data_IF_925627895514
#
_entry.id   IF_925627895514
#
_cell.length_a   1.000
_cell.length_b   1.000
_cell.length_c   1.000
_cell.angle_alpha   90.00
_cell.angle_beta   90.00
_cell.angle_gamma   90.00
#
_symmetry.space_group_name_H-M   'P 1'
#
loop_
_entity.id
_entity.type
_entity.pdbx_description
1 polymer ?
#
# COMPACT_ATOMS: atom_id res chain seq x y z
N UNK A 1 -20.66 -0.73 73.98
CA UNK A 1 -20.77 -0.96 72.31
C UNK A 1 -20.33 -2.18 72.10
N UNK A 2 -20.99 -3.08 71.19
CA UNK A 2 -20.53 -3.94 70.94
C UNK A 2 -19.28 -4.30 70.27
N UNK A 3 -18.39 -5.46 70.15
CA UNK A 3 -17.01 -5.72 69.73
C UNK A 3 -16.84 -6.01 68.54
N UNK A 4 -17.83 -6.82 68.00
CA UNK A 4 -18.25 -6.92 66.36
C UNK A 4 -18.17 -5.83 66.03
N UNK A 5 -18.87 -4.85 66.30
CA UNK A 5 -19.31 -3.54 64.99
C UNK A 5 -18.03 -2.53 65.41
N UNK A 6 -17.63 -2.51 66.56
CA UNK A 6 -16.09 -1.66 66.62
C UNK A 6 -14.89 -2.07 65.24
N UNK A 7 -15.16 -4.04 65.64
CA UNK A 7 -13.85 -4.35 64.39
C UNK A 7 -14.57 -3.91 63.00
N UNK A 8 -15.96 -4.36 62.84
CA UNK A 8 -16.11 -4.42 61.34
C UNK A 8 -15.77 -2.57 61.24
N UNK A 9 -16.25 -1.68 61.99
CA UNK A 9 -16.16 0.23 62.15
C UNK A 9 -14.20 -0.13 61.57
N UNK A 10 -13.65 -0.94 62.19
CA UNK A 10 -11.61 -0.52 61.70
C UNK A 10 -11.82 -0.91 60.64
N UNK A 11 -12.60 -2.34 60.04
CA UNK A 11 -11.85 -2.86 58.89
C UNK A 11 -12.71 -1.72 57.79
N UNK A 12 -13.43 -1.48 57.90
CA UNK A 12 -13.51 -0.45 56.78
C UNK A 12 -13.20 0.81 56.71
N UNK A 13 -12.89 1.11 58.12
CA UNK A 13 -12.04 2.72 57.40
C UNK A 13 -10.57 2.39 57.08
N UNK A 14 -9.83 0.92 57.62
CA UNK A 14 -8.53 0.45 56.71
C UNK A 14 -8.78 0.50 55.27
N UNK A 15 -9.60 0.19 54.77
CA UNK A 15 -9.62 -0.46 53.91
C UNK A 15 -10.25 1.14 52.63
N UNK A 16 -10.81 1.87 53.23
CA UNK A 16 -11.06 3.23 53.11
C UNK A 16 -10.02 4.26 53.14
N UNK A 17 -8.81 4.03 54.00
CA UNK A 17 -7.91 4.86 53.65
C UNK A 17 -6.75 4.15 53.10
N UNK A 18 -6.62 2.47 52.75
CA UNK A 18 -5.58 2.15 51.67
C UNK A 18 -6.58 2.85 50.07
N UNK A 19 -7.48 3.19 49.93
CA UNK A 19 -8.40 3.64 48.93
C UNK A 19 -7.72 5.05 48.57
N UNK A 20 -7.42 5.94 49.45
CA UNK A 20 -7.08 7.04 50.00
C UNK A 20 -5.97 7.10 49.44
N UNK A 21 -4.79 5.99 50.18
CA UNK A 21 -3.58 6.49 49.75
C UNK A 21 -2.75 5.56 48.25
N UNK A 22 -3.86 5.09 47.54
CA UNK A 22 -3.43 5.32 45.76
C UNK A 22 -2.71 6.38 45.10
N UNK A 23 -1.19 6.42 44.85
CA UNK A 23 -0.59 7.83 44.71
C UNK A 23 -1.57 8.00 43.30
N UNK A 24 -2.43 9.14 43.48
CA UNK A 24 -3.37 9.98 42.31
C UNK A 24 -2.39 9.74 40.52
N UNK A 25 -1.17 8.84 40.77
CA UNK A 25 -0.52 8.77 39.53
C UNK A 25 -0.55 8.20 38.64
N UNK A 26 -1.77 6.99 38.61
CA UNK A 26 -1.95 5.86 37.72
C UNK A 26 -2.58 6.23 36.79
N UNK A 27 -3.06 7.45 36.71
CA UNK A 27 -4.08 7.77 35.36
C UNK A 27 -2.63 8.47 34.98
N UNK A 28 -1.54 7.13 34.12
CA UNK A 28 -0.92 7.87 32.98
C UNK A 28 -2.55 7.82 31.85
N UNK A 29 -2.77 8.72 31.72
CA UNK A 29 -2.73 9.38 30.01
C UNK A 29 -2.03 8.97 29.61
N UNK A 30 -2.65 7.99 28.79
CA UNK A 30 -1.75 7.38 27.37
C UNK A 30 -1.49 8.82 26.57
N UNK A 31 -0.98 9.43 26.59
CA UNK A 31 -0.65 10.43 25.38
C UNK A 31 0.22 9.55 24.54
N UNK A 32 -1.15 9.46 23.49
CA UNK A 32 -0.70 8.97 22.55
C UNK A 32 0.75 9.70 21.92
N UNK A 33 2.08 9.08 21.86
CA UNK A 33 3.22 9.61 21.88
C UNK A 33 2.69 9.02 19.78
N UNK A 34 2.68 10.64 19.63
CA UNK A 34 2.90 10.47 17.85
C UNK A 34 4.62 9.98 17.96
N UNK A 35 4.14 8.66 18.22
CA UNK A 35 5.33 8.34 16.90
C UNK A 35 5.92 9.38 16.34
N UNK A 36 7.16 9.79 16.40
CA UNK A 36 7.96 10.55 15.42
C UNK A 36 9.09 9.38 14.88
N UNK A 37 8.44 8.78 14.20
CA UNK A 37 9.12 7.37 13.76
C UNK A 37 10.28 7.99 12.87
N UNK A 38 11.15 7.45 13.63
CA UNK A 38 12.75 8.17 13.26
C UNK A 38 13.28 6.89 11.96
N UNK A 39 12.12 7.15 10.52
CA UNK A 39 12.63 6.47 9.61
C UNK A 39 11.46 6.66 8.42
N UNK A 40 10.54 7.20 8.73
CA UNK A 40 10.14 7.67 7.13
C UNK A 40 10.40 8.91 6.73
N UNK A 41 10.83 10.24 7.46
CA UNK A 41 11.06 11.55 7.34
C UNK A 41 12.63 11.41 6.90
N UNK A 42 13.54 10.54 6.28
CA UNK A 42 14.56 10.52 5.31
C UNK A 42 14.50 10.06 4.10
N UNK A 43 13.22 9.79 4.19
CA UNK A 43 12.65 9.01 2.81
C UNK A 43 13.03 10.24 1.08
N UNK A 44 14.19 9.94 0.55
CA UNK A 44 14.38 10.94 -0.17
C UNK A 44 13.65 10.54 -1.53
N UNK A 45 12.07 11.55 -1.41
CA UNK A 45 11.04 11.50 -3.01
C UNK A 45 10.71 12.62 -2.49
N UNK A 46 10.34 12.77 -4.24
CA UNK A 46 8.98 13.58 -4.41
C UNK A 46 7.82 13.92 -3.60
N UNK A 47 7.38 12.94 -3.70
CA UNK A 47 6.27 11.83 -2.82
C UNK A 47 6.44 10.70 -2.88
N UNK A 48 5.44 10.15 -1.69
CA UNK A 48 5.61 9.44 -1.39
C UNK A 48 3.74 8.73 -0.41
N UNK A 49 3.54 7.38 -0.56
CA UNK A 49 2.27 7.12 0.18
C UNK A 49 2.52 5.82 0.47
N UNK A 50 1.91 5.48 2.29
CA UNK A 50 2.18 4.09 3.00
C UNK A 50 0.80 3.81 3.01
N UNK A 51 0.38 3.07 2.65
CA UNK A 51 -0.93 2.61 3.49
C UNK A 51 -1.17 1.29 3.58
N UNK A 52 -2.32 0.99 4.44
CA UNK A 52 -2.60 -0.81 4.69
C UNK A 52 -3.76 -0.80 3.50
N UNK A 53 -3.30 -2.04 3.28
CA UNK A 53 -4.12 -2.13 2.08
C UNK A 53 -5.36 -3.05 2.19
N UNK A 54 -5.66 -3.41 3.74
CA UNK A 54 -7.33 -3.87 3.96
C UNK A 54 -7.74 -2.69 4.40
N UNK A 55 -7.76 -1.87 5.12
CA UNK A 55 -8.34 -0.85 5.88
C UNK A 55 -8.66 0.68 4.72
N UNK A 56 -7.10 0.45 4.35
CA UNK A 56 -7.27 1.48 3.33
C UNK A 56 -6.87 2.86 4.21
N UNK A 57 -6.26 3.04 5.11
CA UNK A 57 -5.64 3.27 6.35
C UNK A 57 -3.92 4.11 6.10
N UNK A 58 -4.33 5.11 5.57
CA UNK A 58 -3.22 6.30 5.02
C UNK A 58 -2.37 6.32 6.74
N UNK A 59 -0.55 5.95 6.42
CA UNK A 59 0.43 5.38 7.97
C UNK A 59 1.00 6.60 7.46
N UNK A 60 1.75 6.64 6.19
CA UNK A 60 2.42 8.10 5.91
C UNK A 60 2.09 8.78 4.42
N UNK A 61 2.41 9.66 4.37
CA UNK A 61 2.22 10.69 3.16
C UNK A 61 2.94 11.83 2.88
N UNK A 62 3.30 11.68 1.76
CA UNK A 62 4.02 13.61 1.10
C UNK A 62 4.07 13.95 -0.10
N UNK A 63 3.25 15.12 -0.14
CA UNK A 63 2.52 15.66 -2.08
C UNK A 63 2.17 14.65 -2.46
N UNK A 64 1.06 13.85 -1.72
CA UNK A 64 0.10 12.66 -2.52
C UNK A 64 -0.54 13.41 -3.53
N UNK A 65 -0.93 14.58 -3.54
CA UNK A 65 -2.09 15.19 -4.69
C UNK A 65 -1.21 15.77 -5.74
N UNK A 66 -0.06 16.00 -5.60
CA UNK A 66 1.43 16.66 -6.22
C UNK A 66 1.32 15.70 -7.80
N UNK A 67 0.76 16.32 -9.12
CA UNK A 67 1.13 15.39 -10.24
C UNK A 67 2.45 15.14 -10.55
N UNK A 68 2.63 13.95 -10.93
CA UNK A 68 4.23 13.30 -11.20
C UNK A 68 3.53 12.31 -13.04
N UNK A 69 5.04 12.54 -13.86
CA UNK A 69 4.72 11.59 -15.00
C UNK A 69 5.71 10.17 -13.55
N UNK A 70 4.69 9.07 -13.76
CA UNK A 70 4.79 8.12 -13.22
C UNK A 70 5.91 6.95 -13.45
N UNK A 71 6.71 7.48 -14.81
CA UNK A 71 7.01 6.35 -15.51
C UNK A 71 7.08 4.89 -15.18
N UNK A 72 7.34 4.14 -15.31
CA UNK A 72 7.14 2.47 -15.64
C UNK A 72 5.69 2.06 -14.75
N UNK A 73 5.22 2.64 -13.92
CA UNK A 73 4.35 2.92 -12.91
C UNK A 73 3.06 2.45 -13.94
N UNK A 74 3.13 3.35 -15.06
CA UNK A 74 1.80 3.99 -16.20
C UNK A 74 1.53 2.24 -16.49
N UNK A 75 1.86 1.48 -16.71
CA UNK A 75 2.39 -0.02 -17.65
C UNK A 75 1.43 -0.80 -16.39
N UNK A 76 1.43 -0.88 -15.29
CA UNK A 76 -0.12 -0.84 -14.14
C UNK A 76 -1.34 -1.08 -14.92
N UNK A 77 -1.99 0.49 -15.50
CA UNK A 77 -3.02 0.55 -15.94
C UNK A 77 -3.18 -0.23 -17.40
N UNK A 78 -2.25 -0.88 -18.50
CA UNK A 78 -1.65 -0.80 -19.52
C UNK A 78 -2.45 -2.59 -19.38
N UNK A 79 -1.82 -3.40 -18.10
CA UNK A 79 -2.05 -4.51 -17.45
C UNK A 79 -3.12 -4.66 -17.13
N UNK A 80 -3.93 -3.88 -16.47
CA UNK A 80 -5.20 -4.12 -15.68
C UNK A 80 -6.19 -4.01 -17.11
N UNK A 81 -5.86 -2.75 -17.58
CA UNK A 81 -7.07 -2.80 -19.33
C UNK A 81 -7.23 -4.21 -19.75
N UNK A 82 -5.47 -4.63 -20.20
CA UNK A 82 -5.91 -5.96 -21.13
C UNK A 82 -6.30 -7.42 -20.02
N UNK A 83 -6.04 -6.67 -18.71
CA UNK A 83 -7.16 -8.49 -18.32
C UNK A 83 -8.13 -7.90 -18.14
N UNK A 84 -9.01 -6.97 -17.60
CA UNK A 84 -10.46 -6.34 -17.91
C UNK A 84 -11.02 -6.80 -19.44
N UNK A 85 -10.35 -6.77 -20.20
CA UNK A 85 -10.49 -7.38 -21.38
C UNK A 85 -10.29 -8.51 -21.98
N UNK A 86 -9.23 -9.35 -20.90
CA UNK A 86 -9.26 -10.91 -21.37
C UNK A 86 -10.43 -11.56 -20.07
N UNK A 87 -10.74 -10.77 -19.14
CA UNK A 87 -11.95 -11.12 -18.44
C UNK A 87 -13.39 -11.19 -18.72
N UNK A 88 -13.67 -10.03 -19.66
CA UNK A 88 -14.56 -9.82 -19.95
C UNK A 88 -14.81 -10.04 -21.86
N UNK A 89 -13.95 -11.35 -22.02
CA UNK A 89 -13.71 -12.43 -23.50
C UNK A 89 -13.60 -11.46 -24.28
N UNK A 90 -13.51 -10.46 -24.49
CA UNK A 90 -13.24 -9.02 -25.57
C UNK A 90 -11.69 -9.80 -26.62
N UNK A 91 -10.96 -10.47 -25.25
CA UNK A 91 -9.54 -10.97 -25.90
C UNK A 91 -9.25 -12.36 -24.91
N UNK A 92 -8.23 -13.61 -25.35
CA UNK A 92 -7.80 -14.27 -24.75
C UNK A 92 -6.52 -13.81 -24.86
N UNK A 93 -6.02 -14.59 -24.13
CA UNK A 93 -4.25 -14.90 -23.40
C UNK A 93 -3.68 -15.15 -24.44
N UNK A 94 -3.95 -16.15 -25.40
CA UNK A 94 -3.80 -16.63 -26.56
C UNK A 94 -3.82 -16.70 -28.09
N UNK A 95 -4.45 -15.12 -28.00
CA UNK A 95 -4.83 -14.27 -29.12
C UNK A 95 -3.31 -13.98 -29.24
N UNK A 96 -2.97 -13.65 -30.90
CA UNK A 96 -1.99 -13.17 -31.30
C UNK A 96 -2.36 -11.60 -31.87
N UNK A 97 -0.88 -11.03 -31.65
CA UNK A 97 -0.92 -9.63 -31.53
C UNK A 97 0.67 -9.28 -32.48
N UNK A 98 0.44 -8.84 -33.37
CA UNK A 98 1.26 -8.33 -34.84
C UNK A 98 2.25 -7.33 -33.92
N UNK A 99 3.55 -6.86 -33.42
CA UNK A 99 4.28 -5.83 -33.15
C UNK A 99 4.11 -5.01 -34.50
N UNK A 100 3.97 -3.56 -34.12
CA UNK A 100 3.83 -2.54 -34.99
C UNK A 100 5.07 -1.85 -35.47
N UNK A 101 5.21 -1.36 -36.38
CA UNK A 101 6.30 0.06 -36.38
C UNK A 101 6.36 0.61 -35.25
N UNK A 102 5.39 1.38 -34.68
CA UNK A 102 5.19 1.91 -33.34
C UNK A 102 5.83 1.36 -32.01
N UNK A 103 5.53 0.22 -32.06
CA UNK A 103 5.98 -0.76 -30.77
C UNK A 103 7.33 -1.07 -31.18
N UNK A 104 7.67 -1.41 -32.39
CA UNK A 104 9.12 -1.63 -32.52
C UNK A 104 9.89 -0.58 -32.26
N UNK A 105 9.38 1.01 -32.04
CA UNK A 105 10.26 2.37 -32.23
C UNK A 105 10.39 2.90 -30.91
N UNK A 106 9.31 1.93 -29.93
CA UNK A 106 9.83 2.60 -28.50
C UNK A 106 11.47 2.20 -27.82
N UNK A 107 11.85 3.33 -27.32
CA UNK A 107 12.74 3.31 -26.74
C UNK A 107 12.88 2.93 -24.77
N UNK A 108 14.14 2.86 -24.15
CA UNK A 108 13.69 2.15 -22.79
C UNK A 108 13.50 1.07 -22.33
N UNK A 109 13.17 0.66 -21.54
CA UNK A 109 12.97 -1.09 -21.89
C UNK A 109 12.13 -1.39 -22.63
N UNK A 110 12.52 -2.38 -23.20
CA UNK A 110 11.72 -3.57 -24.53
C UNK A 110 12.01 -4.84 -24.33
N UNK A 111 11.32 -5.40 -24.96
CA UNK A 111 11.44 -7.07 -25.22
C UNK A 111 12.27 -7.50 -26.51
N UNK A 112 12.73 -6.79 -26.96
CA UNK A 112 13.04 -6.55 -28.52
C UNK A 112 12.17 -7.25 -29.64
N UNK A 113 11.06 -6.85 -29.80
CA UNK A 113 10.41 -6.86 -30.63
C UNK A 113 10.43 -6.07 -32.35
N UNK A 114 10.76 -7.11 -32.91
CA UNK A 114 10.72 -6.74 -34.49
C UNK A 114 9.42 -6.22 -35.06
N UNK A 115 9.04 -5.60 -35.97
CA UNK A 115 8.03 -4.81 -36.55
C UNK A 115 7.45 -6.43 -37.63
N UNK A 116 6.27 -6.71 -37.43
CA UNK A 116 5.72 -7.95 -37.76
C UNK A 116 5.84 -9.08 -36.91
N UNK A 117 6.37 -8.87 -35.99
CA UNK A 117 6.80 -10.24 -34.93
C UNK A 117 5.34 -10.50 -34.54
N UNK A 118 5.26 -11.99 -33.96
CA UNK A 118 3.89 -12.30 -33.33
C UNK A 118 4.27 -12.97 -32.20
N UNK A 119 3.46 -12.51 -31.28
CA UNK A 119 2.99 -12.95 -29.84
C UNK A 119 1.87 -12.72 -29.10
N UNK A 120 2.05 -13.60 -28.38
CA UNK A 120 0.51 -14.08 -27.83
C UNK A 120 0.44 -12.74 -26.24
N UNK A 121 -1.04 -12.48 -26.27
CA UNK A 121 -1.61 -11.42 -25.14
C UNK A 121 -0.55 -11.89 -24.63
N UNK A 122 -0.22 -13.06 -23.72
CA UNK A 122 0.57 -13.98 -22.43
C UNK A 122 1.53 -13.54 -22.48
N UNK A 123 2.53 -13.45 -23.94
CA UNK A 123 4.02 -13.10 -23.85
C UNK A 123 4.16 -11.57 -23.81
N UNK A 124 3.48 -10.69 -23.91
CA UNK A 124 3.29 -9.35 -24.17
C UNK A 124 3.65 -8.74 -22.78
N UNK A 125 2.37 -9.57 -21.77
CA UNK A 125 2.00 -9.27 -20.74
C UNK A 125 3.29 -9.92 -19.96
N UNK A 126 3.65 -10.60 -19.93
CA UNK A 126 4.82 -11.26 -19.25
C UNK A 126 6.19 -10.06 -19.23
N UNK A 127 6.41 -9.82 -20.70
CA UNK A 127 7.27 -8.72 -21.34
C UNK A 127 7.15 -7.54 -19.90
N UNK A 128 5.70 -6.77 -20.49
CA UNK A 128 5.07 -5.47 -19.54
C UNK A 128 6.20 -6.24 -17.89
N UNK A 129 5.83 -6.96 -17.31
CA UNK A 129 5.56 -7.35 -16.27
C UNK A 129 6.77 -7.45 -15.62
N UNK A 130 7.78 -8.14 -16.33
CA UNK A 130 8.83 -8.65 -16.21
C UNK A 130 9.75 -7.58 -16.87
N UNK A 131 10.15 -7.29 -17.59
CA UNK A 131 11.31 -6.51 -18.41
C UNK A 131 10.54 -4.89 -18.53
N UNK A 132 9.11 -5.24 -18.32
CA UNK A 132 8.98 -3.19 -18.01
C UNK A 132 8.89 -2.77 -19.65
N UNK A 133 8.55 -3.65 -20.78
CA UNK A 133 8.78 -3.08 -21.87
C UNK A 133 7.73 -2.68 -22.82
N UNK A 134 8.57 -1.74 -23.05
CA UNK A 134 7.76 -0.08 -23.98
C UNK A 134 6.75 -1.03 -24.78
N UNK A 135 8.04 -1.83 -26.16
CA UNK A 135 7.56 -2.07 -27.11
C UNK A 135 6.23 -3.29 -26.95
N UNK A 136 6.45 -3.98 -25.92
CA UNK A 136 5.18 -4.74 -25.40
C UNK A 136 3.86 -3.80 -24.84
N UNK A 137 4.24 -3.30 -24.06
CA UNK A 137 2.73 -2.27 -23.68
C UNK A 137 1.88 -1.63 -24.91
N UNK A 138 2.82 -0.95 -25.84
CA UNK A 138 2.22 -0.50 -26.75
C UNK A 138 1.99 -1.53 -27.91
N UNK A 139 2.22 -2.66 -27.77
CA UNK A 139 1.93 -3.66 -28.90
C UNK A 139 0.33 -3.96 -28.17
N UNK A 140 -0.05 -4.05 -26.98
CA UNK A 140 -1.02 -4.54 -26.26
C UNK A 140 -2.11 -3.06 -26.13
N UNK A 141 -1.89 -2.38 -26.24
CA UNK A 141 -2.43 -1.07 -26.62
C UNK A 141 -3.19 -1.05 -28.26
#
# INVERSE_FOLDING_TARGET
MNKKIIKQISLSLMIILSILLLPAGILTSAKEEESKGGGVNSIEAKSYLLMEPISGKILYENNVDEKFAPASVTKIMTMLLTMEAVDSGKIKLDDKVTCSENAKKMGGSTMLLDTGEVRTVEELLKGVAIASGNDAAVALA
#
